data_IF_555248043921
#
_entry.id   IF_555248043921
#
_cell.length_a   1.000
_cell.length_b   1.000
_cell.length_c   1.000
_cell.angle_alpha   90.00
_cell.angle_beta   90.00
_cell.angle_gamma   90.00
#
_symmetry.space_group_name_H-M   'P 1'
#
loop_
_entity.id
_entity.type
_entity.pdbx_description
1 polymer ?
#
# COMPACT_ATOMS: atom_id res chain seq x y z
N UNK A 1 -4.85 7.03 -19.23
CA UNK A 1 -5.90 5.99 -18.89
C UNK A 1 -4.71 4.80 -18.43
N UNK A 2 -5.15 3.76 -17.26
CA UNK A 2 -4.33 2.86 -17.01
C UNK A 2 -4.36 2.04 -18.11
N UNK A 3 -5.78 1.82 -19.61
CA UNK A 3 -5.66 0.97 -20.44
C UNK A 3 -4.39 1.23 -21.60
N UNK A 4 -3.52 2.16 -21.49
CA UNK A 4 -2.17 2.34 -21.89
C UNK A 4 -0.81 1.21 -22.07
N UNK A 5 -1.47 0.81 -20.46
CA UNK A 5 0.06 0.23 -20.09
C UNK A 5 -0.78 -1.17 -20.15
N UNK A 6 -1.67 -1.69 -19.82
CA UNK A 6 -2.59 -2.75 -19.95
C UNK A 6 -3.32 -2.95 -20.80
N UNK A 7 -3.51 -3.03 -22.22
CA UNK A 7 -4.18 -2.51 -23.36
C UNK A 7 -5.30 -4.34 -23.56
N UNK A 8 -5.08 -5.26 -22.78
CA UNK A 8 -6.36 -6.16 -22.59
C UNK A 8 -7.13 -6.19 -20.97
N UNK A 9 -6.81 -5.14 -20.49
CA UNK A 9 -7.91 -5.16 -19.63
C UNK A 9 -9.28 -4.80 -20.27
N UNK A 10 -10.03 -5.81 -19.95
CA UNK A 10 -11.56 -5.64 -20.26
C UNK A 10 -11.25 -5.80 -22.48
N UNK A 11 -10.73 -6.64 -22.45
CA UNK A 11 -10.42 -6.27 -23.94
C UNK A 11 -11.32 -6.11 -24.93
N UNK A 12 -12.32 -6.99 -24.37
CA UNK A 12 -13.99 -7.34 -25.12
C UNK A 12 -14.23 -6.25 -25.30
N UNK A 13 -15.12 -5.20 -24.06
CA UNK A 13 -15.11 -3.66 -24.11
C UNK A 13 -14.82 -2.77 -24.33
N UNK A 14 -14.10 -2.00 -25.13
CA UNK A 14 -13.65 -0.78 -25.55
C UNK A 14 -13.68 0.12 -24.58
N UNK A 15 -15.33 0.60 -24.23
CA UNK A 15 -16.01 1.48 -24.00
C UNK A 15 -15.83 0.94 -22.24
N UNK A 16 -15.60 0.24 -21.88
CA UNK A 16 -15.65 -0.19 -20.43
C UNK A 16 -14.94 0.86 -19.79
N UNK A 17 -15.56 1.30 -18.38
CA UNK A 17 -15.57 2.59 -17.33
C UNK A 17 -13.96 1.90 -16.93
N UNK A 18 -13.59 1.09 -17.02
CA UNK A 18 -12.57 0.02 -16.49
C UNK A 18 -11.10 0.67 -17.22
N UNK A 19 -11.52 0.57 -18.24
CA UNK A 19 -10.49 1.03 -19.22
C UNK A 19 -10.20 2.72 -19.23
N UNK A 20 -10.87 3.42 -18.94
CA UNK A 20 -10.84 4.93 -18.80
C UNK A 20 -9.86 5.27 -17.46
N UNK A 21 -10.33 4.62 -16.05
CA UNK A 21 -9.73 4.59 -15.06
C UNK A 21 -8.12 5.16 -15.24
N UNK A 22 -7.54 6.26 -14.57
CA UNK A 22 -6.23 6.65 -14.76
C UNK A 22 -5.30 6.30 -13.68
N UNK A 23 -4.34 6.51 -13.36
CA UNK A 23 -3.03 6.26 -12.83
C UNK A 23 -3.16 7.15 -11.43
N UNK A 24 -3.45 8.20 -11.60
CA UNK A 24 -3.65 9.19 -10.72
C UNK A 24 -5.15 8.75 -9.82
N UNK A 25 -6.36 8.31 -10.35
CA UNK A 25 -6.94 8.02 -9.92
C UNK A 25 -7.18 6.56 -8.90
N UNK A 26 -6.19 5.53 -9.66
CA UNK A 26 -5.99 4.50 -8.87
C UNK A 26 -4.83 4.95 -7.57
N UNK A 27 -3.80 5.22 -7.56
CA UNK A 27 -3.24 5.88 -6.82
C UNK A 27 -3.56 6.56 -5.54
N UNK A 28 -5.07 7.29 -5.92
CA UNK A 28 -5.53 8.19 -4.74
C UNK A 28 -6.97 7.33 -4.37
N UNK A 29 -6.99 5.96 -4.72
CA UNK A 29 -8.20 5.43 -4.29
C UNK A 29 -9.65 6.04 -4.97
N UNK A 30 -9.63 6.72 -5.81
CA UNK A 30 -10.69 7.29 -6.63
C UNK A 30 -11.28 6.76 -7.69
N UNK A 31 -11.46 5.55 -7.52
CA UNK A 31 -12.05 4.38 -8.60
C UNK A 31 -13.53 4.37 -7.93
N UNK A 32 -14.40 3.70 -8.74
CA UNK A 32 -15.23 2.77 -8.87
C UNK A 32 -14.91 1.67 -8.35
N UNK A 33 -13.93 0.88 -8.29
CA UNK A 33 -13.72 -0.52 -7.92
C UNK A 33 -13.84 -0.72 -6.39
N UNK A 34 -14.29 -2.27 -6.22
CA UNK A 34 -15.08 -2.75 -4.84
C UNK A 34 -13.43 -2.79 -3.49
N UNK A 35 -14.17 -2.26 -2.37
CA UNK A 35 -12.99 -2.03 -1.40
C UNK A 35 -12.13 -3.46 -1.11
N UNK A 36 -12.95 -4.69 -1.37
CA UNK A 36 -12.31 -5.55 -0.80
C UNK A 36 -13.01 -6.68 -2.25
N UNK A 37 -12.12 -7.81 -2.66
CA UNK A 37 -12.10 -8.84 -3.66
C UNK A 37 -11.51 -9.98 -2.90
N UNK A 38 -12.10 -11.04 -2.71
CA UNK A 38 -11.39 -12.46 -2.17
C UNK A 38 -10.50 -13.00 -3.51
N UNK A 39 -10.11 -12.65 -3.90
CA UNK A 39 -9.41 -12.91 -5.53
C UNK A 39 -8.91 -14.62 -5.56
N UNK A 40 -8.02 -14.54 -4.02
CA UNK A 40 -7.71 -15.81 -3.71
C UNK A 40 -8.71 -17.21 -3.96
N UNK A 41 -9.87 -17.09 -3.46
CA UNK A 41 -10.92 -17.32 -3.16
C UNK A 41 -11.32 -18.16 -5.12
N UNK A 42 -10.96 -17.42 -6.28
CA UNK A 42 -10.77 -18.10 -7.52
C UNK A 42 -10.12 -19.15 -8.02
N UNK A 43 -9.15 -19.74 -7.70
CA UNK A 43 -8.05 -20.16 -8.17
C UNK A 43 -6.55 -20.03 -7.24
N UNK A 44 -5.86 -20.75 -7.52
CA UNK A 44 -4.75 -21.10 -6.89
C UNK A 44 -3.39 -20.67 -8.50
N UNK A 45 -3.70 -20.43 -9.58
CA UNK A 45 -2.85 -20.31 -10.67
C UNK A 45 -2.92 -18.55 -10.77
N UNK A 46 -1.64 -17.95 -10.43
CA UNK A 46 -1.39 -16.28 -10.49
C UNK A 46 -1.86 -16.01 -11.73
N UNK A 47 -1.51 -16.56 -13.01
CA UNK A 47 -2.02 -16.05 -14.26
C UNK A 47 -2.97 -16.22 -14.66
N UNK A 48 -3.64 -16.98 -14.36
CA UNK A 48 -5.13 -17.23 -14.46
C UNK A 48 -5.98 -16.46 -13.34
N UNK A 49 -5.31 -16.00 -12.36
CA UNK A 49 -5.87 -14.75 -11.30
C UNK A 49 -5.77 -13.60 -11.60
N UNK A 50 -4.74 -13.26 -12.05
CA UNK A 50 -4.43 -12.24 -13.11
C UNK A 50 -5.00 -11.71 -14.26
N UNK A 51 -5.57 -12.75 -14.97
CA UNK A 51 -6.73 -12.98 -16.34
C UNK A 51 -7.98 -12.57 -15.56
N UNK A 52 -8.06 -13.16 -14.63
CA UNK A 52 -9.17 -12.91 -14.32
C UNK A 52 -9.76 -11.42 -14.01
N UNK A 53 -8.61 -10.87 -12.79
CA UNK A 53 -8.91 -9.29 -12.68
C UNK A 53 -8.52 -8.54 -13.69
N UNK A 54 -7.87 -8.84 -15.01
CA UNK A 54 -8.26 -8.24 -16.24
C UNK A 54 -9.43 -7.76 -16.65
N UNK A 55 -10.19 -9.10 -17.05
CA UNK A 55 -11.32 -9.45 -17.82
C UNK A 55 -12.46 -9.34 -17.29
N UNK A 56 -12.78 -9.44 -15.98
CA UNK A 56 -13.63 -9.29 -15.10
C UNK A 56 -14.36 -7.69 -15.03
N UNK A 57 -15.54 -7.26 -15.43
CA UNK A 57 -16.47 -7.24 -15.50
C UNK A 57 -16.56 -6.16 -13.77
N UNK A 58 -16.23 -5.07 -13.32
CA UNK A 58 -16.05 -5.20 -11.95
C UNK A 58 -17.89 -4.27 -11.77
N UNK A 59 -18.40 -4.17 -11.12
CA UNK A 59 -19.39 -3.63 -10.46
C UNK A 59 -19.03 -2.39 -9.63
N UNK A 60 -19.69 -1.15 -10.47
CA UNK A 60 -18.99 0.21 -9.99
C UNK A 60 -19.71 0.49 -8.38
N UNK A 61 -19.01 0.90 -7.53
CA UNK A 61 -19.25 1.44 -6.69
C UNK A 61 -19.11 2.81 -6.13
N UNK A 62 -19.19 3.65 -5.32
CA UNK A 62 -19.03 4.59 -4.54
C UNK A 62 -16.99 4.78 -4.40
N UNK A 63 -16.59 5.80 -4.60
CA UNK A 63 -15.10 5.51 -4.70
C UNK A 63 -14.85 5.20 -2.85
N UNK A 64 -14.20 4.40 -2.81
CA UNK A 64 -13.56 3.97 -1.35
C UNK A 64 -12.20 2.88 -1.63
N UNK A 65 -11.37 3.13 -0.68
CA UNK A 65 -10.75 2.53 -0.46
C UNK A 65 -10.21 0.57 -1.20
N UNK A 66 -8.85 0.33 -2.22
CA UNK A 66 -9.28 -0.26 -3.14
C UNK A 66 -8.40 -0.92 -3.39
N UNK A 67 -8.21 -2.55 -2.91
CA UNK A 67 -6.45 -2.97 -3.45
C UNK A 67 -6.70 -3.24 -4.81
N UNK A 68 -7.75 -3.58 -5.33
CA UNK A 68 -7.67 -3.66 -7.06
C UNK A 68 -7.04 -2.37 -7.54
N UNK A 69 -6.80 -0.95 -7.08
CA UNK A 69 -6.20 -0.21 -7.52
C UNK A 69 -4.35 -0.34 -7.29
N UNK A 70 -4.15 -0.60 -6.58
CA UNK A 70 -2.64 -1.46 -6.50
C UNK A 70 -2.44 -2.53 -7.10
N UNK A 71 -2.99 -3.18 -7.18
CA UNK A 71 -2.99 -5.09 -8.49
C UNK A 71 -2.51 -4.37 -9.09
N UNK A 72 -3.99 -3.26 -10.14
CA UNK A 72 -3.70 -3.20 -11.46
C UNK A 72 -2.79 -2.70 -11.81
N UNK A 73 -1.86 -1.92 -10.99
CA UNK A 73 -0.87 -0.80 -10.94
C UNK A 73 0.62 -1.33 -10.50
N UNK A 74 0.25 -2.50 -9.76
CA UNK A 74 1.52 -3.46 -10.02
C UNK A 74 1.72 -4.21 -11.22
N UNK A 75 0.65 -4.92 -11.78
CA UNK A 75 0.77 -4.99 -12.88
C UNK A 75 1.16 -3.93 -14.03
N UNK A 76 0.77 -3.23 -14.11
CA UNK A 76 1.38 -2.07 -15.08
C UNK A 76 3.11 -1.67 -14.51
N UNK A 77 3.78 -1.85 -13.31
CA UNK A 77 4.85 -1.93 -13.20
C UNK A 77 5.52 -3.57 -13.84
N UNK A 78 5.10 -4.56 -13.22
CA UNK A 78 5.18 -5.75 -14.27
C UNK A 78 5.46 -5.50 -15.69
N UNK A 79 4.20 -5.14 -16.15
CA UNK A 79 4.37 -4.95 -17.72
C UNK A 79 5.62 -3.87 -18.33
N UNK A 80 6.12 -2.81 -17.35
CA UNK A 80 6.86 -2.15 -17.99
C UNK A 80 8.44 -1.85 -17.71
N UNK A 81 8.20 -3.19 -16.44
CA UNK A 81 9.90 -3.39 -16.75
C UNK A 81 10.31 -4.95 -17.22
N UNK A 82 8.77 -5.45 -17.60
CA UNK A 82 9.13 -7.19 -17.85
C UNK A 82 9.20 -8.17 -17.25
N UNK A 83 9.00 -8.00 -16.21
CA UNK A 83 9.60 -8.68 -14.93
C UNK A 83 8.38 -8.73 -13.79
N UNK A 84 8.01 -9.96 -12.84
CA UNK A 84 7.27 -9.99 -12.02
C UNK A 84 7.89 -9.40 -10.97
N UNK A 85 6.77 -8.60 -10.11
CA UNK A 85 7.22 -7.56 -9.05
C UNK A 85 8.39 -7.46 -8.17
N UNK A 86 7.82 -8.75 -7.64
CA UNK A 86 9.05 -9.37 -6.83
C UNK A 86 10.52 -9.39 -7.15
N UNK A 87 10.56 -8.80 -8.69
CA UNK A 87 12.13 -8.83 -9.52
C UNK A 87 12.60 -7.55 -9.46
N UNK A 88 11.51 -6.84 -9.33
CA UNK A 88 11.83 -5.43 -9.70
C UNK A 88 12.73 -4.49 -8.16
N UNK A 89 13.76 -4.11 -8.25
CA UNK A 89 14.49 -3.50 -7.74
C UNK A 89 13.88 -2.52 -6.19
N UNK A 90 13.67 -2.51 -5.56
CA UNK A 90 12.96 -1.66 -4.55
C UNK A 90 13.66 -0.60 -4.06
N UNK A 91 14.91 -0.86 -3.79
CA UNK A 91 15.48 0.09 -3.24
C UNK A 91 15.72 -0.26 -1.33
N UNK A 92 16.86 0.51 -0.61
CA UNK A 92 16.35 0.28 0.71
C UNK A 92 16.99 -0.79 1.65
N UNK A 93 16.76 -2.14 0.93
CA UNK A 93 16.97 -2.93 1.52
C UNK A 93 15.62 -3.99 1.64
N UNK A 94 14.35 -2.95 0.83
CA UNK A 94 13.39 -3.84 0.80
C UNK A 94 13.45 -5.36 -0.01
N UNK A 95 12.10 -6.26 0.58
CA UNK A 95 12.55 -7.34 -0.47
C UNK A 95 10.65 -7.86 -0.21
N UNK A 96 10.32 -8.29 -1.54
CA UNK A 96 9.07 -9.51 -1.45
C UNK A 96 9.45 -11.11 -0.73
N UNK A 97 10.79 -11.01 -0.94
CA UNK A 97 11.10 -12.69 -0.41
C UNK A 97 12.41 -12.20 0.54
N UNK A 98 12.06 -11.88 1.85
CA UNK A 98 13.09 -11.54 2.61
C UNK A 98 13.95 -12.80 2.85
N UNK A 99 14.94 -12.79 2.30
CA UNK A 99 16.33 -13.88 2.93
C UNK A 99 16.51 -13.92 4.83
N UNK A 100 16.11 -12.99 5.60
CA UNK A 100 16.24 -13.12 6.71
C UNK A 100 16.13 -13.70 7.79
N UNK A 101 16.53 -14.91 8.90
CA UNK A 101 15.75 -15.22 9.55
C UNK A 101 14.56 -15.14 10.81
N UNK A 102 15.13 -13.44 11.00
CA UNK A 102 14.40 -12.84 12.03
C UNK A 102 13.15 -11.62 11.25
N UNK A 103 12.41 -12.67 11.64
CA UNK A 103 10.71 -11.99 10.33
C UNK A 103 9.90 -12.01 11.50
N UNK A 104 9.28 -11.34 11.88
CA UNK A 104 7.88 -11.06 12.80
C UNK A 104 6.99 -11.98 12.26
N UNK A 105 6.39 -13.08 12.92
CA UNK A 105 5.41 -14.32 12.26
C UNK A 105 3.94 -12.91 12.67
N UNK A 106 3.09 -12.84 11.43
CA UNK A 106 1.82 -12.56 11.55
C UNK A 106 0.70 -12.75 11.81
N UNK A 107 0.17 -14.03 11.40
CA UNK A 107 -1.19 -14.81 12.11
C UNK A 107 -0.92 -15.83 11.75
N UNK A 108 -1.68 -16.66 13.09
CA UNK A 108 -2.13 -17.77 12.70
C UNK A 108 -3.52 -18.13 11.45
N UNK A 109 -2.96 -18.33 10.32
CA UNK A 109 -3.89 -18.28 8.97
C UNK A 109 -4.49 -19.56 9.19
N UNK A 110 -5.78 -19.69 9.32
CA UNK A 110 -6.76 -20.92 9.26
C UNK A 110 -6.92 -21.19 7.93
N UNK A 111 -6.72 -20.39 6.62
CA UNK A 111 -6.59 -21.14 5.20
C UNK A 111 -5.49 -21.53 4.63
N UNK A 112 -4.21 -21.02 5.30
CA UNK A 112 -3.07 -21.35 5.12
C UNK A 112 -2.82 -23.19 5.83
N UNK A 113 -3.05 -22.92 6.85
CA UNK A 113 -3.11 -23.96 8.45
C UNK A 113 -1.73 -23.92 9.09
N UNK A 114 -1.41 -22.58 9.12
CA UNK A 114 -0.08 -22.68 9.60
C UNK A 114 -0.06 -20.90 10.34
N UNK A 115 1.16 -20.79 10.71
CA UNK A 115 1.55 -19.41 11.33
C UNK A 115 2.22 -18.83 10.08
N UNK A 116 2.22 -17.20 9.51
CA UNK A 116 2.47 -16.65 8.64
C UNK A 116 3.74 -16.38 9.00
N UNK A 117 5.19 -16.66 8.54
CA UNK A 117 6.32 -16.28 8.78
C UNK A 117 7.01 -15.97 7.51
N UNK A 118 7.58 -14.75 7.26
CA UNK A 118 8.84 -14.59 5.98
C UNK A 118 7.85 -15.30 4.86
N UNK A 119 6.31 -15.15 4.77
CA UNK A 119 5.63 -15.22 3.50
C UNK A 119 4.58 -13.62 3.64
N UNK A 120 3.91 -13.78 2.55
CA UNK A 120 3.08 -12.16 2.49
C UNK A 120 1.50 -12.69 3.00
N UNK A 121 1.81 -11.31 3.96
CA UNK A 121 0.43 -12.23 4.81
C UNK A 121 -0.85 -11.69 4.37
N UNK A 122 -1.31 -10.55 3.02
CA UNK A 122 -2.25 -10.42 2.10
C UNK A 122 -2.51 -11.85 1.68
N UNK A 123 -3.66 -12.15 1.23
CA UNK A 123 -4.28 -13.77 0.80
C UNK A 123 -4.34 -13.64 -0.56
N UNK A 124 -4.97 -11.95 -1.20
CA UNK A 124 -4.85 -12.34 -2.66
C UNK A 124 -2.96 -11.82 -3.05
N UNK A 125 -2.67 -11.34 -2.44
CA UNK A 125 -1.01 -10.72 -2.92
C UNK A 125 -0.26 -12.38 -2.72
N UNK A 126 -0.48 -13.17 -1.70
CA UNK A 126 0.00 -14.44 -1.52
C UNK A 126 -0.34 -14.92 -2.78
N UNK A 127 -1.43 -15.50 -3.01
CA UNK A 127 -2.13 -16.25 -4.76
C UNK A 127 -1.41 -15.31 -5.80
N UNK A 128 -1.22 -14.06 -5.76
CA UNK A 128 -0.66 -13.43 -6.81
C UNK A 128 0.72 -14.06 -7.06
N UNK A 129 1.67 -14.25 -6.23
CA UNK A 129 2.76 -14.70 -6.02
C UNK A 129 3.93 -12.93 -6.44
N UNK A 130 2.83 -12.21 -5.75
CA UNK A 130 3.57 -10.90 -5.73
C UNK A 130 2.67 -9.93 -6.54
N UNK A 131 2.51 -8.61 -5.64
CA UNK A 131 1.78 -7.56 -6.01
C UNK A 131 1.62 -6.26 -5.56
N UNK A 132 1.02 -5.20 -6.05
CA UNK A 132 1.56 -3.65 -5.93
C UNK A 132 0.65 -3.26 -4.85
N UNK A 133 0.14 -4.15 -4.19
CA UNK A 133 -0.53 -3.73 -3.19
C UNK A 133 -0.48 -4.19 -1.51
N UNK A 134 0.58 -5.41 -1.20
CA UNK A 134 0.78 -5.89 -0.25
C UNK A 134 1.72 -6.99 -0.76
N UNK A 135 2.77 -7.17 0.83
CA UNK A 135 3.70 -8.31 0.47
C UNK A 135 5.11 -7.78 0.34
N UNK A 136 5.96 -6.35 1.16
CA UNK A 136 6.89 -5.76 1.01
C UNK A 136 7.37 -6.17 2.41
N UNK A 137 8.52 -6.41 2.32
CA UNK A 137 9.61 -6.96 3.70
C UNK A 137 10.72 -5.43 3.71
N UNK A 138 10.80 -5.09 5.13
CA UNK A 138 11.60 -4.30 5.22
C UNK A 138 11.79 -4.17 7.35
N UNK A 139 12.95 -3.10 7.33
CA UNK A 139 12.97 -2.92 8.71
C UNK A 139 12.84 -1.85 9.10
N UNK A 140 13.19 -0.77 9.94
CA UNK A 140 12.81 0.43 10.96
C UNK A 140 13.69 1.55 10.20
N UNK A 141 15.19 0.94 9.96
CA UNK A 141 15.95 1.47 9.54
C UNK A 141 15.72 2.04 7.91
N UNK A 142 15.33 0.61 7.10
CA UNK A 142 15.29 0.69 5.44
C UNK A 142 14.29 1.80 5.49
N UNK A 143 12.80 1.60 6.39
CA UNK A 143 11.67 2.45 6.05
C UNK A 143 12.47 4.05 6.46
N UNK A 144 13.08 4.14 7.22
CA UNK A 144 13.41 5.47 7.86
C UNK A 144 14.00 6.27 6.65
N UNK A 145 15.41 5.60 5.85
CA UNK A 145 16.26 5.99 5.01
C UNK A 145 15.34 6.22 3.70
N UNK A 146 14.30 5.53 3.45
CA UNK A 146 13.10 5.66 2.48
C UNK A 146 12.55 7.21 3.32
N UNK A 147 12.01 7.24 4.13
CA UNK A 147 11.51 8.46 4.37
C UNK A 147 12.15 10.08 4.20
N UNK A 148 13.44 9.45 4.60
CA UNK A 148 14.48 10.50 4.13
C UNK A 148 14.59 11.30 2.84
N UNK A 149 15.16 9.89 2.29
CA UNK A 149 15.23 10.53 0.89
C UNK A 149 13.82 11.13 -0.06
N UNK A 150 12.89 10.94 0.80
CA UNK A 150 11.45 11.52 0.62
C UNK A 150 11.42 13.02 0.75
N UNK A 151 11.68 13.35 2.14
CA UNK A 151 12.03 14.43 3.10
C UNK A 151 12.79 15.78 2.40
N UNK A 152 13.80 14.93 1.60
CA UNK A 152 15.15 15.84 0.72
C UNK A 152 14.32 16.33 -0.62
N UNK A 153 12.97 15.43 -1.10
CA UNK A 153 12.99 15.54 -2.32
C UNK A 153 14.05 14.39 -3.70
N UNK A 154 14.69 13.58 -3.07
CA UNK A 154 15.93 13.02 -3.71
C UNK A 154 15.03 11.99 -4.78
N UNK A 155 15.14 12.01 -5.81
CA UNK A 155 14.92 11.19 -7.00
C UNK A 155 13.41 11.64 -7.57
N UNK A 156 13.02 13.25 -6.82
CA UNK A 156 11.24 13.01 -6.90
C UNK A 156 11.32 14.82 -7.91
N UNK A 157 10.82 14.33 -9.47
CA UNK A 157 10.30 15.74 -9.99
C UNK A 157 9.08 16.80 -8.78
N UNK A 158 9.50 18.11 -8.69
CA UNK A 158 8.32 18.95 -8.13
C UNK A 158 7.06 18.65 -8.79
N UNK A 159 6.92 18.26 -9.92
CA UNK A 159 5.41 17.53 -10.29
C UNK A 159 5.02 16.32 -9.25
N UNK A 160 6.29 15.74 -9.19
CA UNK A 160 5.48 14.24 -8.67
C UNK A 160 5.33 14.69 -7.29
N UNK A 161 6.24 15.55 -6.56
CA UNK A 161 6.62 16.04 -5.06
C UNK A 161 4.70 16.40 -5.00
N UNK A 162 4.24 17.68 -5.23
CA UNK A 162 3.17 18.24 -5.38
C UNK A 162 2.13 17.07 -5.37
N UNK A 163 1.77 16.09 -6.19
CA UNK A 163 0.95 14.95 -6.15
C UNK A 163 0.55 13.92 -4.58
N UNK A 164 2.24 13.56 -4.76
CA UNK A 164 2.43 13.03 -3.32
C UNK A 164 1.99 13.51 -1.91
N UNK A 165 2.24 15.53 -1.69
CA UNK A 165 1.18 16.05 -0.71
C UNK A 165 0.23 16.18 -0.67
N UNK A 166 -0.26 16.65 -1.69
CA UNK A 166 -1.87 17.72 -2.07
C UNK A 166 -2.31 16.53 -1.67
N UNK A 167 -3.65 16.64 -1.38
CA UNK A 167 -4.42 16.00 -1.31
C UNK A 167 -5.54 16.26 -2.40
N UNK A 168 -5.90 15.21 -3.37
CA UNK A 168 -6.27 14.49 -4.67
C UNK A 168 -7.95 14.39 -3.87
N UNK A 169 -8.20 13.50 -3.31
CA UNK A 169 -9.60 13.12 -3.06
C UNK A 169 -9.85 12.12 -1.62
N UNK A 170 -10.79 12.98 -1.45
CA UNK A 170 -10.88 12.69 0.53
C UNK A 170 -9.41 12.90 0.95
N UNK A 171 -9.37 12.16 2.08
CA UNK A 171 -8.00 12.83 2.56
C UNK A 171 -6.86 12.04 2.09
N UNK A 172 -6.64 11.41 0.64
CA UNK A 172 -5.48 10.68 0.18
C UNK A 172 -4.85 11.61 -0.95
N UNK A 173 -3.64 11.56 -1.36
CA UNK A 173 -2.45 12.52 -2.42
C UNK A 173 -2.70 11.25 -3.23
N UNK A 174 -1.42 10.80 -3.95
CA UNK A 174 -1.29 9.97 -5.12
C UNK A 174 -0.34 8.71 -3.95
N UNK A 175 -0.74 7.93 -3.67
CA UNK A 175 -0.33 6.78 -2.99
C UNK A 175 -0.01 7.03 -1.35
N UNK A 176 -0.67 8.09 -0.57
CA UNK A 176 -0.54 8.79 0.23
C UNK A 176 -1.86 9.42 1.12
N UNK A 177 -2.00 8.77 2.84
CA UNK A 177 -2.84 9.67 3.76
C UNK A 177 -2.24 10.93 3.43
N UNK A 178 -3.24 11.79 3.34
CA UNK A 178 -2.55 13.42 3.47
C UNK A 178 -3.49 13.46 5.58
N UNK A 179 -2.63 14.51 6.20
CA UNK A 179 -3.15 15.04 7.62
C UNK A 179 -4.39 15.24 7.84
N UNK A 180 -5.30 14.57 8.63
CA UNK A 180 -7.11 15.10 8.78
C UNK A 180 -7.17 14.28 10.73
N UNK A 181 -8.14 15.46 11.12
CA UNK A 181 -8.48 15.19 12.76
C UNK A 181 -8.43 13.99 12.60
N UNK A 182 -7.88 13.67 14.06
CA UNK A 182 -7.85 11.82 14.67
C UNK A 182 -7.46 11.08 13.88
N UNK A 183 -6.50 11.31 12.78
CA UNK A 183 -5.51 10.15 11.94
C UNK A 183 -4.81 9.27 12.71
N UNK A 184 -4.34 8.83 12.20
CA UNK A 184 -2.97 7.87 12.61
C UNK A 184 -1.94 8.30 12.67
N UNK A 185 -1.43 9.18 12.61
CA UNK A 185 -0.11 10.24 12.55
C UNK A 185 -0.15 11.35 13.56
N UNK A 186 -1.15 11.04 14.32
CA UNK A 186 -1.60 12.29 15.53
C UNK A 186 -2.19 13.21 15.16
N UNK A 187 -2.39 14.07 15.94
CA UNK A 187 -3.08 15.24 15.76
C UNK A 187 -2.09 16.62 16.03
N UNK A 188 -0.93 16.51 17.03
CA UNK A 188 -0.13 17.75 16.75
C UNK A 188 0.64 18.08 15.30
N UNK A 189 1.04 17.06 14.27
CA UNK A 189 1.67 16.86 12.98
C UNK A 189 1.36 17.95 12.41
N UNK A 190 1.85 18.67 11.48
CA UNK A 190 2.04 19.32 10.29
C UNK A 190 0.57 18.93 9.38
N UNK A 191 -0.18 20.02 9.13
CA UNK A 191 -1.21 20.01 7.37
C UNK A 191 -0.34 19.29 6.08
N UNK A 192 1.44 19.46 6.41
CA UNK A 192 1.71 18.84 5.25
C UNK A 192 2.28 17.34 5.57
N UNK A 193 1.68 16.50 6.25
CA UNK A 193 2.54 15.44 6.51
C UNK A 193 1.60 14.87 6.11
N UNK A 194 2.32 13.57 5.05
CA UNK A 194 2.00 12.44 5.02
C UNK A 194 2.05 10.87 5.55
N UNK A 195 1.10 9.92 5.45
CA UNK A 195 1.48 8.71 5.81
C UNK A 195 0.79 7.27 5.32
N UNK A 196 1.39 6.49 5.38
CA UNK A 196 -0.05 5.05 5.39
C UNK A 196 0.22 4.11 6.48
N UNK A 197 -0.55 3.20 6.66
CA UNK A 197 -0.36 2.41 7.73
C UNK A 197 -0.69 0.70 7.11
N UNK A 198 -0.23 -0.50 7.26
CA UNK A 198 -0.39 -1.86 6.98
C UNK A 198 -1.24 -2.13 8.12
N UNK A 199 -1.98 -3.18 7.26
CA UNK A 199 -3.10 -4.01 7.79
C UNK A 199 -2.65 -4.65 9.05
N UNK A 200 -1.19 -5.31 8.88
CA UNK A 200 -0.37 -5.96 9.89
C UNK A 200 -0.21 -5.43 11.16
N UNK A 201 -0.16 -3.72 11.23
CA UNK A 201 0.20 -2.93 11.94
C UNK A 201 1.16 -2.16 12.49
N UNK A 202 1.82 -2.33 11.22
CA UNK A 202 2.91 -1.02 10.08
C UNK A 202 2.06 0.23 10.18
N UNK A 203 3.09 1.58 10.10
CA UNK A 203 2.72 2.43 9.29
C UNK A 203 4.05 3.44 9.33
N UNK A 204 4.24 3.93 8.48
CA UNK A 204 4.97 5.45 8.14
C UNK A 204 4.51 6.73 8.32
N UNK A 205 5.07 7.71 8.90
CA UNK A 205 4.40 9.40 8.29
C UNK A 205 5.63 10.30 8.19
N UNK A 206 5.18 11.13 7.30
CA UNK A 206 6.60 11.96 6.52
C UNK A 206 5.99 13.40 6.86
N UNK A 207 6.46 14.38 7.59
CA UNK A 207 6.44 15.82 8.16
C UNK A 207 6.87 16.39 7.25
N UNK A 208 6.59 16.88 6.17
CA UNK A 208 7.44 17.77 5.24
C UNK A 208 7.90 19.32 6.10
N UNK A 209 6.60 19.81 6.88
CA UNK A 209 6.79 21.04 7.11
C UNK A 209 8.03 20.95 8.88
N UNK A 210 7.51 20.29 8.95
CA UNK A 210 8.67 20.14 10.88
C UNK A 210 9.88 19.23 10.38
N UNK A 211 10.51 18.74 8.97
CA UNK A 211 11.33 17.97 8.35
C UNK A 211 11.68 16.98 9.51
N UNK A 212 10.04 15.82 9.85
CA UNK A 212 10.54 14.72 10.72
C UNK A 212 9.93 13.35 10.17
N UNK A 213 10.44 12.50 10.14
CA UNK A 213 9.19 11.11 9.42
C UNK A 213 9.64 10.12 10.63
N UNK A 214 8.49 9.53 11.02
CA UNK A 214 8.51 8.09 11.63
C UNK A 214 8.00 7.09 11.19
N UNK A 215 8.18 5.94 12.21
CA UNK A 215 7.85 4.53 11.80
C UNK A 215 7.42 3.96 12.88
N UNK A 216 6.18 3.08 12.68
CA UNK A 216 6.14 1.95 13.71
C UNK A 216 5.41 0.20 13.10
N UNK A 217 6.32 -0.18 13.55
CA UNK A 217 6.41 -1.96 13.20
C UNK A 217 6.02 -2.52 14.21
N UNK A 218 4.79 -2.57 14.42
CA UNK A 218 4.19 -3.91 15.10
C UNK A 218 3.62 -4.82 14.27
N UNK A 219 2.91 -5.73 14.99
CA UNK A 219 2.42 -6.81 14.60
C UNK A 219 1.12 -7.43 15.52
N UNK A 220 0.11 -5.92 15.17
CA UNK A 220 -1.47 -6.38 15.76
C UNK A 220 -2.09 -7.76 15.09
N UNK A 221 -2.01 -8.18 14.16
CA UNK A 221 -2.49 -9.32 14.07
C UNK A 221 -2.07 -10.98 14.50
N UNK A 222 -0.93 -10.80 15.23
CA UNK A 222 -0.34 -11.89 15.91
C UNK A 222 -0.91 -12.23 16.96
N UNK A 223 -1.88 -13.24 17.58
CA UNK A 223 -1.71 -14.47 16.28
C UNK A 223 -3.01 -14.72 15.74
N UNK A 224 -3.93 -13.96 15.71
CA UNK A 224 -5.03 -13.50 15.33
C UNK A 224 -5.37 -12.07 14.90
N UNK A 225 -5.89 -11.82 13.43
CA UNK A 225 -6.49 -10.28 13.32
C UNK A 225 -7.61 -9.89 14.14
N UNK A 226 -8.47 -10.95 14.55
CA UNK A 226 -10.03 -10.46 15.28
C UNK A 226 -9.70 -10.03 17.04
N UNK A 227 -8.40 -9.97 17.32
CA UNK A 227 -8.30 -9.38 18.52
C UNK A 227 -7.85 -7.77 18.33
N UNK A 228 -9.03 -6.83 19.33
CA UNK A 228 -8.40 -5.69 19.25
C UNK A 228 -7.01 -5.29 19.71
N UNK A 229 -6.50 -4.59 19.24
CA UNK A 229 -4.99 -4.36 19.88
C UNK A 229 -4.88 -3.09 20.27
N UNK A 230 -5.63 -1.81 19.96
CA UNK A 230 -5.27 -0.87 20.22
C UNK A 230 -4.74 0.24 19.08
N UNK A 231 -4.26 -0.74 17.99
CA UNK A 231 -3.29 0.15 17.10
C UNK A 231 -3.35 1.26 16.95
N UNK A 232 -4.93 1.79 16.56
CA UNK A 232 -5.00 2.98 16.36
C UNK A 232 -4.81 4.43 17.04
N UNK A 233 -5.05 4.07 18.48
CA UNK A 233 -5.05 4.56 19.31
C UNK A 233 -3.17 5.15 19.16
N UNK A 234 -2.75 3.88 19.66
CA UNK A 234 -1.29 3.49 19.91
C UNK A 234 -0.33 4.20 18.68
N UNK A 235 -0.86 3.95 17.48
CA UNK A 235 -0.40 4.93 16.24
C UNK A 235 -0.55 6.52 16.64
N UNK A 236 -1.67 7.19 16.86
CA UNK A 236 -1.58 8.34 17.15
C UNK A 236 -1.12 8.82 18.00
N UNK A 237 -1.14 8.46 19.36
CA UNK A 237 -0.05 8.75 20.18
C UNK A 237 1.40 8.51 20.30
N UNK A 238 1.78 7.53 19.55
CA UNK A 238 3.17 7.60 18.73
C UNK A 238 3.73 8.62 18.08
N UNK A 239 2.62 9.58 17.33
CA UNK A 239 2.68 10.61 16.05
C UNK A 239 2.96 11.58 17.65
N UNK A 240 1.65 12.02 18.34
CA UNK A 240 1.81 13.60 19.22
C UNK A 240 3.00 12.68 19.44
N UNK A 241 3.39 12.38 20.52
CA UNK A 241 4.61 12.05 21.03
C UNK A 241 6.16 12.67 20.51
N UNK A 242 5.97 12.10 18.91
CA UNK A 242 7.18 12.44 18.32
C UNK A 242 7.16 13.62 17.82
N UNK A 243 6.41 14.69 17.70
CA UNK A 243 6.35 15.94 17.40
C UNK A 243 6.69 16.28 18.40
N UNK A 244 6.06 16.25 19.92
CA UNK A 244 6.52 17.21 21.08
C UNK A 244 7.77 17.12 21.58
N UNK A 245 8.05 15.81 21.14
CA UNK A 245 9.59 15.67 21.60
C UNK A 245 10.50 16.21 20.44
N UNK A 246 10.24 16.66 19.31
CA UNK A 246 11.00 16.82 18.68
C UNK A 246 10.65 18.47 17.92
N UNK A 247 9.78 19.01 18.71
CA UNK A 247 9.26 20.42 18.55
C UNK A 247 9.82 21.56 19.37
N UNK A 248 10.99 20.75 20.51
CA UNK A 248 12.03 21.92 21.32
C UNK A 248 13.26 21.67 20.34
#
# INVERSE_FOLDING_TARGET
PISLYIPDLCQYDYNSWERKVTIKECLSHHTPFPAVEPIYTYGSDPDKLRAFILQRRWKKNRSVYSDINFILLGIILERINKTNITSIPTGYNFSFNPLSKNIAATENCKWRNRIICGETHDENAFALKGSGHAGLFGNAESILNFAFDMLKNNNISKEHSKLIKNKIYRNRSCGWEVSYKNWSGGNYCSKETIGHTGFTGTGLWIDYKNKLAWTLLTNRVHPSRHTDSGIQELRSKVGDLVIQDCAL
#
